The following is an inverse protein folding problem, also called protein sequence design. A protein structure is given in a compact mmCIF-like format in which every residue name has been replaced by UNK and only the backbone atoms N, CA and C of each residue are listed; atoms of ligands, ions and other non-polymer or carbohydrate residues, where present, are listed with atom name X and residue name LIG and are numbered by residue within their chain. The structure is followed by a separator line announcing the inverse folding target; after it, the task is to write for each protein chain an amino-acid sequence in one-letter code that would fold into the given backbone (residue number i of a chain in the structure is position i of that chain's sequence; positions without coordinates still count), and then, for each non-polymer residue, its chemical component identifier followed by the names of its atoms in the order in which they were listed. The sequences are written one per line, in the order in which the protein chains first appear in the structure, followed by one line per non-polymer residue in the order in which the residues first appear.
data_IF_300606489325
#
_entry.id   IF_300606489325
#
_cell.length_a   1.000
_cell.length_b   1.000
_cell.length_c   1.000
_cell.angle_alpha   90.00
_cell.angle_beta   90.00
_cell.angle_gamma   90.00
#
_symmetry.space_group_name_H-M   'P 1'
#
loop_
_entity.id
_entity.type
_entity.pdbx_description
1 polymer ?
#
# COMPACT_ATOMS: atom_id res chain seq x y z
N UNK A 1 0.70 59.91 -49.06
CA UNK A 1 0.20 58.56 -49.37
C UNK A 1 0.87 57.62 -48.78
N UNK A 2 0.35 56.38 -47.93
CA UNK A 2 0.78 54.92 -47.43
C UNK A 2 2.08 55.38 -46.19
N UNK A 3 1.08 55.07 -45.35
CA UNK A 3 2.80 54.83 -44.43
C UNK A 3 2.63 53.33 -43.59
N UNK A 4 3.75 52.25 -44.52
CA UNK A 4 3.55 50.69 -44.72
C UNK A 4 3.57 50.42 -43.44
N UNK A 5 3.03 49.55 -42.66
CA UNK A 5 3.05 48.75 -41.93
C UNK A 5 4.28 47.81 -41.96
N UNK A 6 5.36 48.62 -41.15
CA UNK A 6 6.20 47.06 -40.65
C UNK A 6 6.37 46.74 -39.17
N UNK A 7 5.29 45.44 -38.64
CA UNK A 7 5.26 44.86 -37.43
C UNK A 7 4.38 43.91 -37.81
N UNK A 8 5.10 42.48 -38.04
CA UNK A 8 5.13 40.93 -37.75
C UNK A 8 6.44 40.14 -37.35
N UNK A 9 7.46 40.41 -38.34
CA UNK A 9 8.17 39.30 -39.10
C UNK A 9 9.62 39.24 -37.45
N UNK A 10 9.24 40.29 -36.49
CA UNK A 10 10.73 39.99 -35.27
C UNK A 10 10.06 39.85 -34.08
N UNK A 11 8.87 39.01 -34.09
CA UNK A 11 9.24 38.56 -32.34
C UNK A 11 9.37 37.11 -32.22
N UNK A 12 9.36 35.98 -32.88
CA UNK A 12 9.07 34.73 -33.07
C UNK A 12 10.06 33.91 -31.72
N UNK A 13 11.28 34.55 -31.41
CA UNK A 13 12.41 34.74 -30.23
C UNK A 13 11.32 34.43 -28.79
N UNK A 14 10.69 35.84 -28.75
CA UNK A 14 10.13 35.53 -27.62
C UNK A 14 8.76 34.55 -27.24
N UNK A 15 7.85 34.29 -28.37
CA UNK A 15 6.77 33.76 -28.62
C UNK A 15 7.34 32.16 -28.47
N UNK A 16 8.51 31.53 -29.05
CA UNK A 16 9.28 30.53 -28.72
C UNK A 16 9.79 30.20 -27.38
N UNK A 17 10.47 30.91 -26.33
CA UNK A 17 10.87 30.94 -24.98
C UNK A 17 9.87 30.68 -24.01
N UNK A 18 8.59 31.05 -24.52
CA UNK A 18 7.38 30.81 -23.84
C UNK A 18 6.80 30.01 -23.66
N UNK A 19 6.58 28.89 -25.44
CA UNK A 19 6.26 27.87 -25.32
C UNK A 19 7.40 26.55 -24.93
N UNK A 20 8.56 27.04 -24.98
CA UNK A 20 9.56 26.25 -24.24
C UNK A 20 9.42 25.97 -22.60
N UNK A 21 9.39 27.21 -22.07
CA UNK A 21 9.38 27.20 -20.57
C UNK A 21 7.88 26.49 -20.11
N UNK A 22 6.98 26.31 -21.00
CA UNK A 22 5.08 26.17 -20.54
C UNK A 22 5.70 24.55 -20.58
N UNK A 23 6.42 24.36 -21.81
CA UNK A 23 6.69 22.53 -21.66
C UNK A 23 7.60 22.23 -20.75
N UNK A 24 8.79 22.68 -20.58
CA UNK A 24 9.62 22.66 -19.25
C UNK A 24 8.84 22.18 -18.13
N UNK A 25 7.54 23.51 -18.11
CA UNK A 25 6.90 23.52 -16.28
C UNK A 25 5.87 21.84 -16.64
N UNK A 26 5.19 21.77 -17.54
CA UNK A 26 4.59 20.54 -18.00
C UNK A 26 5.25 19.14 -17.29
N UNK A 27 6.65 18.83 -18.12
CA UNK A 27 7.56 17.91 -17.93
C UNK A 27 8.24 18.17 -16.36
N UNK A 28 8.61 19.02 -15.51
CA UNK A 28 8.69 19.14 -14.35
C UNK A 28 7.34 18.87 -13.39
N UNK A 29 6.27 19.26 -13.64
CA UNK A 29 4.87 18.27 -12.85
C UNK A 29 4.73 17.04 -13.08
N UNK A 30 4.89 16.65 -13.94
CA UNK A 30 4.48 14.82 -14.38
C UNK A 30 5.66 14.78 -13.60
N UNK A 31 7.17 14.81 -13.68
CA UNK A 31 8.34 14.32 -13.38
C UNK A 31 8.10 14.03 -11.53
N UNK A 32 7.44 15.43 -10.76
CA UNK A 32 7.34 15.84 -9.53
C UNK A 32 6.38 14.79 -9.05
N UNK A 33 5.65 14.49 -9.93
CA UNK A 33 4.24 13.36 -9.90
C UNK A 33 4.69 12.03 -9.50
N UNK A 34 5.57 11.74 -10.59
CA UNK A 34 6.15 9.86 -10.69
C UNK A 34 7.15 10.38 -9.32
N UNK A 35 7.70 11.23 -8.98
CA UNK A 35 8.31 11.25 -7.99
C UNK A 35 7.82 10.88 -6.53
N UNK A 36 6.86 11.72 -6.26
CA UNK A 36 5.61 11.54 -4.81
C UNK A 36 5.26 10.22 -5.02
N UNK A 37 4.59 9.28 -6.55
CA UNK A 37 4.09 8.38 -6.05
C UNK A 37 5.63 7.04 -5.90
N UNK A 38 6.33 7.45 -6.62
CA UNK A 38 7.99 6.39 -6.17
C UNK A 38 8.42 6.73 -4.61
N UNK A 39 8.56 7.59 -4.14
CA UNK A 39 8.65 8.14 -2.55
C UNK A 39 7.39 6.99 -1.75
N UNK A 40 6.15 7.39 -2.37
CA UNK A 40 5.07 6.93 -1.70
C UNK A 40 5.02 5.64 -1.34
N UNK A 41 5.62 4.97 -2.34
CA UNK A 41 5.21 3.34 -2.42
C UNK A 41 6.57 2.61 -2.27
N UNK A 42 7.67 3.74 -2.13
CA UNK A 42 9.28 3.09 -1.48
C UNK A 42 9.51 3.46 0.08
N UNK A 43 8.83 4.63 0.44
CA UNK A 43 8.12 4.46 1.66
C UNK A 43 6.69 3.65 2.19
N UNK A 44 6.31 3.09 1.78
CA UNK A 44 5.56 1.61 2.12
C UNK A 44 6.55 1.03 2.52
N UNK A 45 6.86 0.71 4.23
CA UNK A 45 7.03 0.27 5.27
C UNK A 45 7.00 -1.26 4.30
N UNK A 46 8.58 -1.95 4.17
CA UNK A 46 8.84 -3.57 3.72
C UNK A 46 7.95 -4.11 4.70
N UNK A 47 7.11 -4.86 4.86
CA UNK A 47 6.84 -5.72 5.93
C UNK A 47 7.79 -6.17 6.56
N UNK A 48 8.54 -6.18 7.52
CA UNK A 48 9.64 -6.86 8.18
C UNK A 48 9.15 -8.62 8.34
N UNK A 49 9.70 -9.22 7.13
CA UNK A 49 9.10 -10.78 7.42
C UNK A 49 9.41 -11.15 8.87
N UNK A 50 8.27 -11.86 9.16
CA UNK A 50 8.57 -12.14 10.93
C UNK A 50 9.91 -13.50 10.79
N UNK A 51 10.74 -13.06 11.92
CA UNK A 51 11.94 -14.49 11.81
C UNK A 51 11.12 -15.46 12.01
N UNK A 52 11.37 -16.41 10.87
CA UNK A 52 10.50 -17.52 10.53
C UNK A 52 11.44 -19.34 11.52
N UNK A 53 12.83 -18.23 11.89
CA UNK A 53 13.49 -19.31 12.79
C UNK A 53 13.18 -20.11 13.84
N UNK A 54 12.48 -19.36 14.42
CA UNK A 54 11.45 -19.59 16.03
C UNK A 54 10.17 -20.40 15.62
N UNK A 55 9.95 -20.67 14.28
CA UNK A 55 8.87 -21.45 14.38
C UNK A 55 9.39 -23.39 14.43
N UNK A 56 8.00 -24.00 15.23
CA UNK A 56 8.59 -25.25 15.64
C UNK A 56 6.92 -25.85 15.90
N UNK A 57 5.57 -25.14 15.07
CA UNK A 57 4.86 -25.89 15.33
C UNK A 57 4.43 -26.64 14.10
N UNK A 58 3.87 -27.92 14.34
CA UNK A 58 3.66 -28.67 13.39
C UNK A 58 2.20 -29.35 13.77
N UNK A 59 1.12 -28.76 14.70
CA UNK A 59 0.43 -29.35 15.54
C UNK A 59 -0.96 -28.74 14.63
N UNK A 60 -0.55 -27.62 13.93
CA UNK A 60 -1.67 -26.68 13.38
C UNK A 60 -1.60 -24.96 13.59
N UNK A 61 -3.00 -24.69 13.28
CA UNK A 61 -3.05 -23.28 13.72
C UNK A 61 -4.40 -22.97 13.43
N UNK A 62 -4.89 -22.37 13.84
CA UNK A 62 -6.61 -21.24 14.72
C UNK A 62 -7.10 -20.47 13.50
N UNK A 63 -7.99 -21.05 12.71
CA UNK A 63 -8.14 -20.14 11.40
C UNK A 63 -9.77 -19.30 12.35
N UNK A 64 -9.71 -17.75 12.27
CA UNK A 64 -10.63 -16.90 12.20
C UNK A 64 -11.34 -16.45 11.25
N UNK A 65 -12.83 -16.80 10.92
CA UNK A 65 -13.49 -16.11 9.74
C UNK A 65 -14.37 -14.71 10.61
N UNK A 66 -14.24 -13.74 9.91
CA UNK A 66 -15.16 -12.81 10.09
C UNK A 66 -16.32 -12.46 9.24
N UNK A 67 -16.90 -12.25 9.24
CA UNK A 67 -18.52 -12.17 8.12
C UNK A 67 -18.00 -10.26 7.40
N UNK A 68 -17.73 -9.53 8.44
CA UNK A 68 -17.73 -8.10 8.14
C UNK A 68 -17.62 -7.56 9.04
N UNK A 69 -16.54 -6.09 8.82
CA UNK A 69 -17.14 -4.99 10.16
C UNK A 69 -17.75 -4.00 9.30
N UNK A 70 -18.44 -3.09 10.28
CA UNK A 70 -19.07 -1.95 10.53
C UNK A 70 -18.89 -0.97 11.19
N UNK A 71 -19.17 0.54 10.55
CA UNK A 71 -19.28 1.35 11.34
C UNK A 71 -20.32 1.68 12.60
N UNK A 72 -21.31 0.98 12.94
CA UNK A 72 -22.08 1.16 14.04
C UNK A 72 -22.58 -0.87 13.40
N UNK A 73 -22.18 -0.86 14.87
CA UNK A 73 -22.23 -2.73 15.17
C UNK A 73 -23.54 -2.87 14.80
N UNK A 74 -23.49 -4.13 13.94
CA UNK A 74 -25.05 -4.73 13.71
C UNK A 74 -24.73 -6.03 14.41
N UNK A 75 -25.82 -7.68 14.78
CA UNK A 75 -25.97 -8.48 15.30
C UNK A 75 -24.88 -9.21 14.06
N UNK A 76 -24.55 -9.23 12.90
CA UNK A 76 -23.62 -9.69 12.00
C UNK A 76 -22.09 -9.43 12.00
N UNK A 77 -22.15 -8.24 12.42
CA UNK A 77 -21.02 -6.71 11.83
C UNK A 77 -20.33 -6.58 12.86
N UNK A 78 -19.36 -6.69 13.14
CA UNK A 78 -18.20 -6.66 14.83
C UNK A 78 -18.23 -4.78 14.37
N UNK A 79 -18.01 -4.38 15.57
CA UNK A 79 -17.95 -2.85 15.70
C UNK A 79 -16.09 -2.93 15.38
N UNK A 80 -15.80 -1.45 14.31
CA UNK A 80 -14.23 -1.86 14.40
C UNK A 80 -13.50 -1.64 15.57
N UNK A 81 -14.01 -1.02 16.81
CA UNK A 81 -13.46 -0.86 17.93
C UNK A 81 -13.50 -2.39 18.33
N UNK A 82 -14.28 -2.88 18.66
CA UNK A 82 -14.23 -4.35 19.37
C UNK A 82 -13.37 -5.15 18.23
N UNK A 83 -13.51 -4.80 17.09
CA UNK A 83 -12.55 -6.08 16.21
C UNK A 83 -10.76 -5.66 16.65
N UNK A 84 -10.48 -3.92 16.93
CA UNK A 84 -9.66 -3.66 17.39
C UNK A 84 -8.86 -4.51 18.48
N UNK A 85 -9.60 -4.57 19.63
CA UNK A 85 -9.55 -4.69 20.51
C UNK A 85 -9.38 -6.35 21.09
N UNK A 86 -10.34 -6.91 20.08
CA UNK A 86 -9.80 -8.32 19.98
C UNK A 86 -8.80 -8.55 19.57
N UNK A 87 -8.45 -8.37 18.27
CA UNK A 87 -7.30 -8.40 17.46
C UNK A 87 -5.40 -7.94 18.21
N UNK A 88 -5.95 -6.71 19.24
CA UNK A 88 -4.73 -6.23 20.24
C UNK A 88 -4.87 -7.71 21.40
N UNK A 89 -5.97 -7.80 21.83
CA UNK A 89 -5.90 -9.19 23.00
C UNK A 89 -4.99 -10.46 22.59
N UNK A 90 -5.30 -10.89 20.92
CA UNK A 90 -4.51 -11.74 20.26
C UNK A 90 -2.94 -11.93 20.33
N UNK A 91 -2.96 -10.60 19.85
CA UNK A 91 -0.91 -9.94 19.44
C UNK A 91 -0.94 -10.36 21.00
N UNK A 92 -1.48 -9.58 21.97
CA UNK A 92 -0.40 -9.62 23.33
C UNK A 92 -0.54 -10.82 23.58
N UNK A 93 -1.40 -11.81 23.94
CA UNK A 93 -1.02 -13.25 24.28
C UNK A 93 -0.26 -13.72 23.26
N UNK A 94 0.39 -13.27 22.38
CA UNK A 94 1.21 -13.84 21.55
C UNK A 94 1.32 -14.27 20.20
N UNK A 95 -0.10 -14.24 19.82
CA UNK A 95 -1.12 -14.98 18.56
C UNK A 95 -0.06 -14.08 17.31
N UNK A 96 0.54 -14.75 16.35
CA UNK A 96 1.24 -14.61 15.03
C UNK A 96 0.38 -14.85 13.97
N UNK A 97 -0.08 -13.84 13.47
CA UNK A 97 -0.95 -13.90 12.07
C UNK A 97 0.36 -14.64 10.79
N UNK A 98 -0.35 -15.66 10.08
CA UNK A 98 0.11 -16.35 8.94
C UNK A 98 -0.39 -16.13 7.60
N UNK A 99 0.26 -16.15 7.03
CA UNK A 99 -0.10 -15.68 5.56
C UNK A 99 -1.25 -17.18 4.73
N UNK A 100 -1.58 -17.08 3.53
CA UNK A 100 -2.31 -17.87 2.82
C UNK A 100 -0.93 -18.94 2.50
N UNK A 101 0.29 -18.38 2.63
CA UNK A 101 1.33 -18.91 1.50
C UNK A 101 1.79 -19.63 2.61
N UNK A 102 2.27 -19.44 4.05
CA UNK A 102 2.31 -20.29 5.23
C UNK A 102 2.12 -21.40 5.32
N UNK A 103 0.03 -20.86 4.92
CA UNK A 103 -0.16 -22.62 5.27
C UNK A 103 -0.21 -23.32 4.36
N UNK A 104 -0.24 -22.92 3.24
CA UNK A 104 -0.02 -23.74 1.70
C UNK A 104 1.80 -24.71 2.13
N UNK A 105 2.73 -23.49 2.24
CA UNK A 105 3.86 -24.36 2.86
C UNK A 105 3.69 -25.31 3.89
N UNK A 106 3.21 -25.12 4.96
CA UNK A 106 3.03 -26.17 5.60
C UNK A 106 2.14 -27.25 5.88
N UNK A 107 1.05 -27.74 4.82
CA UNK A 107 0.57 -28.64 4.09
C UNK A 107 1.59 -29.45 3.38
N UNK A 108 2.00 -28.70 2.16
CA UNK A 108 2.55 -28.93 0.96
C UNK A 108 4.02 -29.40 1.56
N UNK A 109 5.03 -28.35 2.14
CA UNK A 109 6.15 -28.63 2.11
C UNK A 109 6.65 -29.01 3.88
N UNK A 110 5.79 -29.34 4.34
CA UNK A 110 5.57 -29.86 6.06
C UNK A 110 6.89 -28.03 6.85
N UNK A 111 6.42 -27.41 6.46
CA UNK A 111 7.13 -26.00 7.15
C UNK A 111 6.47 -25.95 8.27
N UNK A 112 7.14 -26.05 9.15
CA UNK A 112 6.76 -25.70 10.73
C UNK A 112 5.98 -23.91 10.90
N UNK A 113 5.41 -23.34 11.54
CA UNK A 113 4.46 -22.60 12.10
C UNK A 113 4.48 -22.27 13.45
N UNK A 114 4.43 -20.81 13.50
CA UNK A 114 4.35 -20.43 14.81
C UNK A 114 3.75 -20.70 15.81
N UNK A 115 3.81 -21.18 17.41
CA UNK A 115 3.35 -22.20 18.01
C UNK A 115 1.89 -21.23 18.29
N UNK A 116 2.00 -20.16 18.04
CA UNK A 116 0.19 -19.79 18.30
C UNK A 116 -0.09 -19.36 17.10
N UNK A 117 -0.01 -19.59 15.80
CA UNK A 117 -0.47 -19.28 14.30
C UNK A 117 -1.60 -19.31 14.16
N UNK A 118 -1.84 -17.63 13.87
CA UNK A 118 -3.32 -17.53 13.83
C UNK A 118 -3.85 -17.35 11.76
N UNK A 119 -4.54 -17.26 11.69
CA UNK A 119 -4.82 -17.10 9.76
C UNK A 119 -6.41 -16.61 9.55
N UNK A 120 -6.42 -15.82 9.52
CA UNK A 120 -7.57 -14.88 9.41
C UNK A 120 -8.43 -15.36 7.92
N UNK A 121 -9.47 -15.39 8.26
CA UNK A 121 -10.59 -15.58 6.79
C UNK A 121 -11.29 -14.30 6.54
N UNK A 122 -10.83 -14.25 5.29
CA UNK A 122 -11.65 -12.56 5.20
C UNK A 122 -12.99 -13.33 3.87
#
# INVERSE_FOLDING_TARGET
MKKGKRSEALDVKRKNRRKWIKTWIQLFLVIMVIFLIYQAVARTDRYAEPDKSTWHNRSGFVALSYFGVSRTGTPLLIDKAQLKAQLQTLHDQGYVTVSQKDILDFYQKGKALPDKALFFVL
#
